data_IF_666103209001
#
_entry.id   IF_666103209001
#
_cell.length_a   1.000
_cell.length_b   1.000
_cell.length_c   1.000
_cell.angle_alpha   90.00
_cell.angle_beta   90.00
_cell.angle_gamma   90.00
#
_symmetry.space_group_name_H-M   'P 1'
#
loop_
_entity.id
_entity.type
_entity.pdbx_description
1 polymer ?
#
# COMPACT_ATOMS: atom_id res chain seq x y z
N UNK A 1 7.93 4.38 -56.86
CA UNK A 1 8.62 3.74 -55.38
C UNK A 1 7.65 4.71 -54.00
N UNK A 2 7.05 3.59 -53.89
CA UNK A 2 6.19 3.87 -52.56
C UNK A 2 7.17 4.32 -51.08
N UNK A 3 7.11 5.14 -50.58
CA UNK A 3 7.99 5.48 -49.48
C UNK A 3 7.34 4.76 -48.21
N UNK A 4 8.05 4.37 -47.64
CA UNK A 4 7.42 3.68 -46.24
C UNK A 4 7.71 4.61 -45.15
N UNK A 5 6.30 5.51 -44.42
CA UNK A 5 6.53 6.13 -43.28
C UNK A 5 6.75 5.20 -42.24
N UNK A 6 7.63 6.00 -41.38
CA UNK A 6 8.43 5.57 -40.26
C UNK A 6 7.37 5.10 -39.15
N UNK A 7 7.32 4.18 -38.34
CA UNK A 7 6.63 3.52 -37.58
C UNK A 7 6.77 4.52 -35.93
N UNK A 8 6.97 5.34 -35.70
CA UNK A 8 6.82 6.02 -34.38
C UNK A 8 6.25 5.12 -33.32
N UNK A 9 7.46 4.60 -32.68
CA UNK A 9 7.15 4.02 -31.61
C UNK A 9 7.25 4.52 -30.17
N UNK A 10 6.36 4.82 -29.23
CA UNK A 10 6.81 5.78 -28.25
C UNK A 10 7.92 5.10 -27.17
N UNK A 11 8.80 6.43 -27.16
CA UNK A 11 9.72 5.91 -26.34
C UNK A 11 9.08 5.41 -24.52
N UNK A 12 9.80 4.20 -24.22
CA UNK A 12 9.86 3.52 -23.47
C UNK A 12 9.85 4.48 -21.79
N UNK A 13 9.18 4.27 -20.89
CA UNK A 13 9.10 5.26 -19.76
C UNK A 13 10.82 5.56 -19.43
N UNK A 14 11.37 6.34 -18.53
CA UNK A 14 12.54 6.41 -18.16
C UNK A 14 12.43 5.60 -16.72
N UNK A 15 13.49 5.80 -15.82
CA UNK A 15 13.04 5.33 -14.15
C UNK A 15 12.94 6.53 -13.47
N UNK A 16 12.58 7.21 -13.58
CA UNK A 16 12.31 8.95 -13.01
C UNK A 16 10.57 9.01 -13.14
N UNK A 17 10.23 8.84 -14.43
CA UNK A 17 8.73 8.71 -14.75
C UNK A 17 8.32 7.40 -14.00
N UNK A 18 9.09 6.40 -14.06
CA UNK A 18 8.75 5.07 -13.78
C UNK A 18 8.28 4.86 -12.08
N UNK A 19 9.53 5.76 -11.06
CA UNK A 19 9.44 5.94 -10.09
C UNK A 19 8.01 6.81 -9.07
N UNK A 20 7.94 7.98 -10.30
CA UNK A 20 6.87 9.10 -10.05
C UNK A 20 5.39 8.24 -10.39
N UNK A 21 5.29 7.62 -10.99
CA UNK A 21 3.77 6.73 -11.69
C UNK A 21 3.96 5.93 -10.36
N UNK A 22 4.68 4.65 -9.89
CA UNK A 22 4.60 3.95 -8.68
C UNK A 22 4.54 4.89 -7.43
N UNK A 23 5.22 5.90 -7.28
CA UNK A 23 4.70 6.97 -5.91
C UNK A 23 3.06 7.39 -5.94
N UNK A 24 2.53 7.57 -7.23
CA UNK A 24 1.16 7.97 -7.20
C UNK A 24 0.51 6.87 -6.95
N UNK A 25 0.85 5.67 -7.87
CA UNK A 25 -0.25 4.78 -7.40
C UNK A 25 -0.39 3.88 -6.31
N UNK A 26 1.02 3.81 -5.19
CA UNK A 26 0.66 3.79 -3.65
C UNK A 26 0.20 5.18 -2.96
N UNK A 27 0.26 6.03 -3.43
CA UNK A 27 -0.63 7.19 -2.79
C UNK A 27 -2.00 6.82 -2.80
N UNK A 28 -2.49 6.74 -4.04
CA UNK A 28 -3.78 6.49 -4.17
C UNK A 28 -4.21 5.00 -3.09
N UNK A 29 -3.56 3.94 -3.70
CA UNK A 29 -3.72 2.51 -2.52
C UNK A 29 -3.55 2.90 -1.14
N UNK A 30 -3.14 3.99 -0.34
CA UNK A 30 -3.11 4.29 1.01
C UNK A 30 -4.50 5.09 0.61
N UNK A 31 -5.22 5.63 0.19
CA UNK A 31 -6.32 6.33 0.29
C UNK A 31 -7.15 5.36 -0.02
N UNK A 32 -7.10 4.42 -0.76
CA UNK A 32 -8.33 3.42 -0.63
C UNK A 32 -7.99 2.47 0.19
N UNK A 33 -7.09 2.01 0.61
CA UNK A 33 -6.62 1.35 2.27
C UNK A 33 -7.50 1.86 3.16
N UNK A 34 -7.16 3.25 3.71
CA UNK A 34 -8.20 4.07 4.07
C UNK A 34 -9.70 4.17 4.58
N UNK A 35 -10.21 4.38 3.26
CA UNK A 35 -11.53 3.78 3.28
C UNK A 35 -12.24 2.93 3.20
N UNK A 36 -11.20 1.78 3.05
CA UNK A 36 -11.57 0.25 3.55
C UNK A 36 -11.79 0.18 4.85
N UNK A 37 -10.29 0.75 5.49
CA UNK A 37 -10.55 0.45 7.12
C UNK A 37 -11.70 1.52 7.44
N UNK A 38 -12.10 2.29 7.18
CA UNK A 38 -13.23 3.03 7.53
C UNK A 38 -14.67 2.51 7.46
N UNK A 39 -14.52 1.54 6.15
CA UNK A 39 -16.03 0.37 5.98
C UNK A 39 -16.10 -0.83 7.04
N UNK A 40 -14.60 -1.01 7.02
CA UNK A 40 -14.31 -2.16 8.35
C UNK A 40 -14.95 -1.81 9.52
N UNK A 41 -14.23 -0.43 10.02
CA UNK A 41 -14.71 0.09 11.06
C UNK A 41 -16.52 -0.10 11.69
N UNK A 42 -17.32 0.58 10.59
CA UNK A 42 -18.64 0.33 10.45
C UNK A 42 -18.97 -1.14 10.66
N UNK A 43 -18.73 -1.70 10.09
CA UNK A 43 -18.90 -3.04 9.65
C UNK A 43 -19.28 -3.95 11.50
N UNK A 44 -17.66 -3.57 11.99
CA UNK A 44 -17.13 -4.17 13.25
C UNK A 44 -18.40 -2.98 14.22
N UNK A 45 -18.80 -2.01 13.94
CA UNK A 45 -19.94 -1.22 15.32
C UNK A 45 -21.51 -2.03 14.73
N UNK A 46 -21.16 -2.58 13.87
CA UNK A 46 -22.90 -3.50 13.46
C UNK A 46 -22.69 -4.82 14.41
N UNK A 47 -21.76 -5.30 14.17
CA UNK A 47 -21.57 -7.14 15.18
C UNK A 47 -20.55 -6.94 15.53
N UNK A 48 -20.30 -6.16 16.94
CA UNK A 48 -18.85 -6.11 18.22
C UNK A 48 -18.79 -7.55 18.53
N UNK A 49 -19.36 -8.92 18.43
CA UNK A 49 -19.02 -9.84 18.98
C UNK A 49 -18.06 -10.42 17.68
N UNK A 50 -17.60 -10.43 16.73
CA UNK A 50 -17.44 -11.03 15.71
C UNK A 50 -15.45 -10.45 15.85
N UNK A 51 -14.94 -11.49 16.42
CA UNK A 51 -13.61 -11.49 16.47
C UNK A 51 -12.75 -11.75 14.90
N UNK A 52 -13.55 -12.31 14.04
CA UNK A 52 -13.01 -12.58 12.74
C UNK A 52 -12.33 -11.17 12.33
N UNK A 53 -13.29 -10.15 12.51
CA UNK A 53 -13.08 -8.33 11.96
C UNK A 53 -11.56 -8.06 12.97
N UNK A 54 -11.43 -8.46 14.04
CA UNK A 54 -10.00 -8.17 15.10
C UNK A 54 -9.30 -8.85 14.16
N UNK A 55 -9.32 -10.34 13.90
CA UNK A 55 -8.15 -11.02 13.22
C UNK A 55 -7.89 -9.97 11.49
N UNK A 56 -8.73 -9.70 11.09
CA UNK A 56 -8.66 -8.75 9.55
C UNK A 56 -7.12 -7.86 10.21
N UNK A 57 -7.81 -6.77 11.30
CA UNK A 57 -6.84 -5.65 11.29
C UNK A 57 -5.88 -6.55 11.61
N UNK A 58 -5.43 -7.67 12.71
CA UNK A 58 -4.08 -8.41 12.78
C UNK A 58 -3.20 -8.68 11.75
N UNK A 59 -4.25 -9.02 10.76
CA UNK A 59 -3.36 -9.33 9.03
C UNK A 59 -2.79 -8.02 8.67
N UNK A 60 -3.71 -6.94 8.63
CA UNK A 60 -3.15 -5.47 7.71
C UNK A 60 -2.06 -5.17 8.81
N UNK A 61 -2.12 -4.89 9.96
CA UNK A 61 -1.25 -4.56 10.87
C UNK A 61 0.38 -5.48 10.35
N UNK A 62 0.04 -6.87 10.41
CA UNK A 62 1.40 -7.35 10.26
C UNK A 62 1.92 -7.39 8.72
N UNK A 63 1.09 -7.27 7.40
CA UNK A 63 1.67 -6.57 6.04
C UNK A 63 1.76 -5.47 6.48
N UNK A 64 1.09 -4.36 7.10
CA UNK A 64 1.94 -2.77 7.06
C UNK A 64 3.63 -3.00 7.92
N UNK A 65 4.06 -3.75 8.87
CA UNK A 65 4.73 -4.07 9.21
C UNK A 65 6.17 -4.65 8.11
N UNK A 66 5.45 -5.47 7.56
CA UNK A 66 6.59 -6.23 6.63
C UNK A 66 6.96 -5.13 5.85
N UNK A 67 6.02 -4.13 5.06
CA UNK A 67 6.32 -3.33 4.46
C UNK A 67 7.42 -2.27 5.03
N UNK A 68 7.16 -1.42 6.35
CA UNK A 68 7.95 -0.67 6.63
C UNK A 68 9.22 -1.02 7.27
N UNK A 69 9.17 -2.67 7.27
CA UNK A 69 10.90 -3.18 7.77
C UNK A 69 11.44 -3.00 6.28
N UNK A 70 10.59 -3.53 4.94
CA UNK A 70 11.31 -3.02 3.69
C UNK A 70 11.64 -2.16 3.37
N UNK A 71 11.23 -1.15 3.48
CA UNK A 71 11.46 0.34 3.45
C UNK A 71 11.95 1.11 4.10
N UNK A 72 12.52 1.07 5.38
CA UNK A 72 13.21 1.54 6.48
C UNK A 72 14.67 0.84 6.56
N UNK A 73 14.26 -0.54 6.61
CA UNK A 73 15.97 -1.55 6.89
C UNK A 73 15.68 -1.70 8.54
N UNK A 74 14.58 -1.03 9.45
CA UNK A 74 14.34 -1.96 10.82
C UNK A 74 14.07 -3.18 10.47
N UNK A 75 14.02 -4.39 11.70
CA UNK A 75 14.04 -5.20 11.71
C UNK A 75 12.34 -5.30 12.38
N UNK A 76 11.53 -6.22 12.35
CA UNK A 76 9.73 -6.46 12.43
C UNK A 76 10.19 -5.96 14.08
N UNK A 77 10.68 -6.06 14.92
CA UNK A 77 10.77 -6.34 16.14
C UNK A 77 11.12 -4.75 16.39
N UNK A 78 11.80 -4.00 16.09
CA UNK A 78 12.54 -2.67 15.83
C UNK A 78 11.13 -1.63 15.54
N UNK A 79 10.25 -1.89 14.43
CA UNK A 79 9.04 -1.62 14.34
C UNK A 79 7.75 -1.60 15.06
N UNK A 80 8.13 -2.92 15.59
CA UNK A 80 6.88 -3.51 16.65
C UNK A 80 7.07 -2.54 17.56
N UNK A 81 8.05 -2.74 18.60
CA UNK A 81 8.41 -1.80 19.29
C UNK A 81 8.25 -0.40 19.49
N UNK A 82 8.16 0.38 18.43
CA UNK A 82 8.04 1.96 17.93
C UNK A 82 6.43 2.07 17.58
N UNK A 83 5.76 1.30 17.27
CA UNK A 83 4.20 1.21 17.08
C UNK A 83 3.83 0.82 18.89
N UNK A 84 4.13 0.12 19.95
CA UNK A 84 3.85 -0.04 20.76
C UNK A 84 4.40 1.37 22.53
N UNK A 85 5.42 1.80 22.04
CA UNK A 85 6.03 3.31 22.56
C UNK A 85 4.66 4.50 22.13
N UNK A 86 3.79 4.42 21.05
CA UNK A 86 3.00 5.37 20.85
C UNK A 86 1.54 5.23 21.22
N UNK A 87 1.39 4.33 22.59
CA UNK A 87 0.45 3.56 23.30
C UNK A 87 0.33 4.41 24.45
#
# INVERSE_FOLDING_TARGET
>A
MTKRTPKTTKPEPTAAETYTARRNDIARLMDVLQMELDKHAEAAKADPRNWGRTGDLGKVRSDLIDLVEFMSGMDREHVETFLNDAE
#
